data_IF_500443235321
#
_entry.id   IF_500443235321
#
_cell.length_a   1.000
_cell.length_b   1.000
_cell.length_c   1.000
_cell.angle_alpha   90.00
_cell.angle_beta   90.00
_cell.angle_gamma   90.00
#
_symmetry.space_group_name_H-M   'P 1'
#
loop_
_entity.id
_entity.type
_entity.pdbx_description
1 polymer ?
#
# COMPACT_ATOMS: atom_id res chain seq x y z
N UNK A 1 -14.58 -11.22 24.13
CA UNK A 1 -13.68 -10.09 23.58
C UNK A 1 -12.20 -9.84 24.44
N UNK A 2 -11.55 -10.74 23.64
CA UNK A 2 -10.19 -10.96 24.57
C UNK A 2 -8.89 -10.17 23.32
N UNK A 3 -8.72 -8.76 23.80
CA UNK A 3 -7.23 -8.67 22.61
C UNK A 3 -6.46 -9.47 22.61
N UNK A 4 -6.20 -9.70 21.61
CA UNK A 4 -4.53 -9.97 21.11
C UNK A 4 -3.62 -8.94 21.28
N UNK A 5 -2.60 -9.03 22.94
CA UNK A 5 -1.32 -8.73 22.47
C UNK A 5 -0.24 -9.39 22.03
N UNK A 6 -0.23 -8.68 21.13
CA UNK A 6 0.98 -9.45 19.94
C UNK A 6 1.81 -9.27 20.63
N UNK A 7 2.41 -10.63 21.15
CA UNK A 7 4.36 -10.81 21.75
C UNK A 7 5.33 -10.52 20.31
N UNK A 8 5.61 -9.50 20.51
CA UNK A 8 6.75 -9.46 19.20
C UNK A 8 7.91 -9.86 19.62
N UNK A 9 8.94 -10.61 18.87
CA UNK A 9 10.14 -11.15 18.90
C UNK A 9 11.52 -9.77 18.85
N UNK A 10 11.70 -9.63 19.46
CA UNK A 10 13.02 -8.58 19.53
C UNK A 10 13.92 -8.90 18.52
N UNK A 11 13.91 -7.97 17.62
CA UNK A 11 14.79 -8.03 16.38
C UNK A 11 15.40 -6.85 16.17
N UNK A 12 15.40 -5.85 16.91
CA UNK A 12 16.22 -4.78 16.96
C UNK A 12 16.26 -3.63 17.81
N UNK A 13 16.77 -3.13 18.27
CA UNK A 13 16.26 -2.16 19.57
C UNK A 13 16.06 -1.21 19.08
N UNK A 14 15.10 -0.13 19.90
CA UNK A 14 14.39 0.78 19.70
C UNK A 14 13.34 0.56 19.28
N UNK A 15 12.04 0.39 19.64
CA UNK A 15 11.04 0.65 20.08
C UNK A 15 10.64 0.15 21.51
N UNK A 16 9.40 1.12 22.67
CA UNK A 16 9.16 0.37 23.67
C UNK A 16 7.80 -0.25 23.64
N UNK A 17 7.75 -1.22 24.10
CA UNK A 17 6.41 -1.87 23.54
C UNK A 17 5.15 -1.13 24.34
N UNK A 18 4.70 -0.39 23.58
CA UNK A 18 3.43 0.73 23.77
C UNK A 18 1.77 -0.37 23.98
N UNK A 19 1.67 -0.69 24.60
CA UNK A 19 0.26 -1.81 24.55
C UNK A 19 -1.21 -1.31 24.21
N UNK A 20 -0.61 -0.47 22.83
CA UNK A 20 -1.37 -0.07 21.52
C UNK A 20 -1.17 -0.94 21.11
N UNK A 21 -2.86 -1.13 20.43
CA UNK A 21 -3.07 -1.96 19.04
C UNK A 21 -2.13 -1.98 17.89
N UNK A 22 -1.34 -2.44 17.26
CA UNK A 22 -0.75 -2.12 15.95
C UNK A 22 -1.35 -1.29 14.95
N UNK A 23 -2.52 -1.56 14.78
CA UNK A 23 -3.75 -0.49 13.82
C UNK A 23 -3.24 0.84 14.12
N UNK A 24 -3.67 1.24 15.54
CA UNK A 24 -3.47 2.02 16.22
C UNK A 24 -2.32 2.96 15.92
N UNK A 25 -1.18 2.59 15.71
CA UNK A 25 0.07 2.85 16.08
C UNK A 25 0.31 3.06 14.34
N UNK A 26 0.29 2.30 13.29
CA UNK A 26 0.22 2.28 12.32
C UNK A 26 -0.89 3.67 11.68
N UNK A 27 -1.72 3.72 12.38
CA UNK A 27 -2.85 5.38 12.00
C UNK A 27 -2.40 6.39 12.35
N UNK A 28 -1.38 6.43 13.61
CA UNK A 28 -0.77 8.00 13.93
C UNK A 28 0.61 8.10 13.23
N UNK A 29 1.47 7.03 12.52
CA UNK A 29 2.23 7.03 11.64
C UNK A 29 1.32 7.69 10.48
N UNK A 30 0.48 7.35 9.54
CA UNK A 30 -0.16 8.01 8.70
C UNK A 30 -0.51 9.26 9.09
N UNK A 31 -1.52 9.40 9.95
CA UNK A 31 -1.47 10.89 10.25
C UNK A 31 -0.01 11.90 10.97
N UNK A 32 0.99 11.23 10.81
CA UNK A 32 2.06 11.93 10.80
C UNK A 32 2.84 12.12 9.40
N UNK A 33 3.06 10.89 8.67
CA UNK A 33 2.94 11.35 7.45
C UNK A 33 2.36 12.37 6.39
N UNK A 34 1.11 12.38 6.91
CA UNK A 34 0.28 13.83 5.94
C UNK A 34 0.69 15.25 6.74
N UNK A 35 1.22 15.04 7.93
CA UNK A 35 1.51 16.17 8.38
C UNK A 35 3.19 16.65 7.81
N UNK A 36 3.72 16.11 7.41
CA UNK A 36 5.00 16.00 6.42
C UNK A 36 6.38 15.05 6.90
N UNK A 37 5.97 14.52 8.04
CA UNK A 37 7.14 13.24 8.69
C UNK A 37 7.19 12.55 7.87
N UNK A 38 8.87 12.83 7.70
CA UNK A 38 9.25 11.86 6.49
C UNK A 38 10.10 10.69 7.47
N UNK A 39 10.46 11.01 9.01
CA UNK A 39 10.83 9.76 9.46
C UNK A 39 9.91 8.77 9.63
N UNK A 40 8.69 9.96 10.46
CA UNK A 40 7.47 8.53 10.82
C UNK A 40 7.18 7.56 9.00
N UNK A 41 7.40 7.92 8.08
CA UNK A 41 7.01 6.82 6.53
C UNK A 41 8.04 5.88 6.81
N UNK A 42 8.93 6.15 6.92
CA UNK A 42 10.15 4.83 7.32
C UNK A 42 10.01 4.13 8.23
N UNK A 43 9.25 4.62 9.67
CA UNK A 43 8.63 3.65 10.53
C UNK A 43 7.12 2.73 10.20
N UNK A 44 6.93 3.48 9.06
CA UNK A 44 5.52 3.18 8.68
C UNK A 44 5.37 1.98 8.04
N UNK A 45 6.83 2.44 6.88
CA UNK A 45 7.30 1.23 5.81
C UNK A 45 7.32 -0.20 6.29
N UNK A 46 8.24 -0.36 7.76
CA UNK A 46 8.77 -1.20 8.48
C UNK A 46 7.00 -1.45 9.14
N UNK A 47 6.28 -1.03 9.83
CA UNK A 47 5.16 -1.45 10.65
C UNK A 47 4.17 -2.04 9.28
N UNK A 48 4.29 -1.90 8.21
CA UNK A 48 3.22 -2.28 6.87
C UNK A 48 4.13 -4.15 6.74
N UNK A 49 5.56 -3.94 6.32
CA UNK A 49 6.05 -5.46 6.49
C UNK A 49 6.02 -5.91 7.53
N UNK A 50 5.50 -5.52 9.08
CA UNK A 50 5.44 -6.57 9.86
C UNK A 50 4.10 -7.21 9.91
N UNK A 51 3.13 -6.34 9.25
CA UNK A 51 1.57 -6.58 9.49
C UNK A 51 1.13 -7.67 8.03
N UNK A 52 1.78 -7.31 7.13
CA UNK A 52 1.78 -7.60 5.75
C UNK A 52 0.91 -9.51 5.91
N UNK A 53 1.88 -10.42 7.24
CA UNK A 53 2.03 -12.12 6.74
C UNK A 53 0.54 -12.10 7.64
N UNK A 54 -0.34 -11.36 8.34
CA UNK A 54 -1.48 -11.36 9.08
C UNK A 54 -2.14 -9.80 8.10
N UNK A 55 -3.26 -11.58 7.34
CA UNK A 55 -4.29 -11.36 6.38
C UNK A 55 -5.57 -10.26 6.65
N UNK A 56 -6.19 -9.91 8.33
CA UNK A 56 -6.72 -9.33 8.47
C UNK A 56 -6.47 -7.80 9.37
N UNK A 57 -5.31 -8.31 9.79
CA UNK A 57 -4.07 -6.80 10.25
C UNK A 57 -3.98 -5.88 8.63
N UNK A 58 -3.40 -6.83 7.52
CA UNK A 58 -3.49 -6.61 6.56
C UNK A 58 -4.19 -5.71 5.62
N UNK A 59 -5.61 -6.33 6.01
CA UNK A 59 -6.56 -5.41 5.70
C UNK A 59 -7.15 -4.21 6.28
N UNK A 60 -7.05 -4.22 7.01
CA UNK A 60 -7.29 -2.90 8.07
C UNK A 60 -6.58 -1.93 7.35
N UNK A 61 -5.19 -2.16 7.62
CA UNK A 61 -4.40 -0.89 7.27
C UNK A 61 -4.17 -1.11 5.97
N UNK A 62 -4.61 -1.63 4.89
CA UNK A 62 -4.50 -1.05 3.42
C UNK A 62 -6.03 0.15 3.38
N UNK A 63 -7.24 -0.48 4.41
CA UNK A 63 -8.03 0.40 4.07
C UNK A 63 -7.74 1.45 4.82
N UNK A 64 -7.19 1.91 5.66
CA UNK A 64 -6.58 3.74 6.47
C UNK A 64 -5.51 4.00 5.77
N UNK A 65 -4.80 3.04 4.78
CA UNK A 65 -3.85 3.70 3.14
C UNK A 65 -4.66 4.29 2.52
N UNK A 66 -5.76 3.30 2.25
CA UNK A 66 -6.94 3.60 1.42
C UNK A 66 -7.54 5.55 1.15
N UNK A 67 -7.72 5.68 2.65
CA UNK A 67 -8.40 6.63 3.14
C UNK A 67 -7.20 7.93 3.65
N UNK A 68 -5.99 7.78 3.28
CA UNK A 68 -4.78 8.78 3.64
C UNK A 68 -5.30 9.89 2.50
N UNK A 69 -4.52 10.66 2.35
CA UNK A 69 -4.12 11.71 1.54
C UNK A 69 -2.71 11.32 0.66
N UNK A 70 -3.42 11.65 -0.51
CA UNK A 70 -2.44 11.42 -1.70
C UNK A 70 -1.33 11.35 -1.69
N UNK A 71 -1.11 12.27 -1.11
CA UNK A 71 0.59 12.81 -0.63
C UNK A 71 1.68 11.98 0.00
N UNK A 72 0.38 11.48 1.06
CA UNK A 72 0.96 9.93 1.52
C UNK A 72 1.76 9.06 1.03
N UNK A 73 0.83 9.08 0.04
CA UNK A 73 1.10 7.84 -0.85
C UNK A 73 2.78 7.53 -1.63
N UNK A 74 2.93 9.44 -2.21
CA UNK A 74 3.53 9.74 -3.04
C UNK A 74 5.05 9.89 -1.82
N UNK A 75 4.94 9.76 -0.98
CA UNK A 75 6.35 9.83 0.03
C UNK A 75 6.43 8.51 0.78
N UNK A 76 5.39 7.83 1.12
CA UNK A 76 5.48 6.53 1.58
C UNK A 76 6.21 5.57 0.41
N UNK A 77 5.82 5.54 -1.09
CA UNK A 77 6.82 4.89 -1.89
C UNK A 77 7.80 5.69 -2.06
N UNK A 78 8.30 6.68 -2.06
CA UNK A 78 9.78 7.47 -1.36
C UNK A 78 10.19 6.99 -0.83
N UNK A 79 9.98 6.70 0.35
CA UNK A 79 10.47 5.75 1.91
C UNK A 79 10.97 4.19 1.01
N UNK A 80 10.12 3.59 0.66
CA UNK A 80 9.98 2.57 0.40
C UNK A 80 10.81 2.13 -0.53
N UNK A 81 11.41 2.62 -1.83
CA UNK A 81 12.17 3.27 -2.40
C UNK A 81 13.63 3.25 -1.82
N UNK A 82 13.72 3.70 -0.87
CA UNK A 82 15.28 4.80 -0.50
C UNK A 82 16.04 3.93 -0.05
N UNK A 83 17.36 4.65 -0.72
CA UNK A 83 18.40 3.54 -0.36
C UNK A 83 19.52 3.39 1.04
N UNK A 84 18.89 3.65 2.19
CA UNK A 84 18.98 3.40 3.32
C UNK A 84 18.51 2.52 3.93
N UNK A 85 17.65 1.61 3.03
CA UNK A 85 16.87 0.46 3.50
C UNK A 85 17.31 -0.86 2.41
N UNK A 86 19.35 -0.81 2.01
CA UNK A 86 19.32 -1.91 1.12
C UNK A 86 18.61 -3.38 0.59
N UNK A 87 19.23 -3.84 -0.41
CA UNK A 87 18.90 -4.71 -0.97
C UNK A 87 18.72 -6.28 0.11
N UNK A 88 18.66 -5.68 1.10
CA UNK A 88 19.51 -6.84 2.03
C UNK A 88 18.34 -6.73 3.59
N UNK A 89 17.85 -5.44 3.40
CA UNK A 89 16.79 -4.97 5.02
C UNK A 89 15.58 -6.08 4.66
N UNK A 90 15.10 -7.04 5.85
CA UNK A 90 14.25 -7.46 5.79
C UNK A 90 12.94 -7.31 5.99
N UNK A 91 13.09 -5.45 6.27
CA UNK A 91 11.76 -5.03 6.63
C UNK A 91 11.25 -4.54 5.38
N UNK A 92 11.93 -4.78 4.24
CA UNK A 92 11.77 -3.98 2.90
C UNK A 92 11.46 -5.33 1.33
N UNK A 93 11.97 -6.01 2.24
CA UNK A 93 12.35 -7.58 1.06
C UNK A 93 11.24 -8.50 1.64
N UNK A 94 9.75 -8.20 1.02
CA UNK A 94 9.13 -8.99 1.85
C UNK A 94 9.49 -10.82 1.22
N UNK A 95 9.81 -11.71 1.96
CA UNK A 95 9.87 -12.93 2.04
C UNK A 95 8.88 -13.04 1.06
N UNK A 96 9.42 -15.09 -0.07
CA UNK A 96 8.71 -14.90 -0.77
C UNK A 96 7.07 -15.73 -0.74
N UNK A 97 7.13 -16.17 0.49
CA UNK A 97 5.68 -16.51 1.06
C UNK A 97 4.62 -15.52 0.80
N UNK A 98 5.25 -13.87 1.39
CA UNK A 98 4.14 -13.18 1.52
C UNK A 98 4.15 -12.62 -0.02
N UNK A 99 5.06 -13.21 -0.69
CA UNK A 99 4.90 -12.11 -2.65
C UNK A 99 3.60 -13.63 -3.34
N UNK A 100 3.46 -14.55 -2.67
CA UNK A 100 2.78 -16.06 -3.11
C UNK A 100 1.33 -15.71 -2.49
N UNK A 101 0.88 -14.55 -1.42
CA UNK A 101 -0.01 -14.78 -1.27
C UNK A 101 -1.32 -13.61 -1.75
N UNK A 102 -2.04 -13.95 -2.08
CA UNK A 102 -3.88 -13.16 -2.34
C UNK A 102 -3.55 -11.57 -1.57
N UNK A 103 -2.77 -11.36 -0.99
CA UNK A 103 -2.51 -10.26 0.03
C UNK A 103 -2.26 -9.05 -0.84
N UNK A 104 -3.30 -8.05 -0.47
CA UNK A 104 -3.41 -6.84 -2.04
C UNK A 104 -2.21 -5.96 -0.84
N UNK A 105 -1.96 -6.05 0.23
CA UNK A 105 -0.69 -5.20 1.15
C UNK A 105 0.38 -5.50 0.34
N UNK A 106 0.72 -6.99 0.59
CA UNK A 106 2.12 -7.58 -0.52
C UNK A 106 1.95 -7.27 -1.42
N UNK A 107 0.95 -7.26 -2.70
CA UNK A 107 0.85 -6.52 -3.77
C UNK A 107 1.19 -5.03 -4.02
N UNK A 108 0.55 -4.37 -3.03
CA UNK A 108 1.17 -3.19 -2.88
C UNK A 108 2.83 -2.67 -2.44
N UNK A 109 2.92 -3.02 -1.87
CA UNK A 109 4.76 -3.43 -1.26
C UNK A 109 5.21 -3.97 -2.47
N UNK A 110 5.13 -4.68 -2.69
CA UNK A 110 5.51 -5.18 -4.35
C UNK A 110 5.83 -4.03 -5.25
N UNK A 111 4.93 -3.46 -5.66
CA UNK A 111 4.60 -2.40 -6.61
C UNK A 111 4.89 -1.29 -5.97
N UNK A 112 5.60 -0.51 -4.56
CA UNK A 112 6.30 0.04 -4.16
C UNK A 112 7.78 -0.03 -3.82
N UNK A 113 7.92 -1.53 -4.36
CA UNK A 113 9.27 -1.68 -3.64
C UNK A 113 10.45 -1.31 -4.83
N UNK A 114 11.76 -1.14 -4.49
CA UNK A 114 13.24 -0.68 -5.15
C UNK A 114 13.16 -1.32 -6.69
N UNK A 115 13.19 -2.33 -6.92
CA UNK A 115 13.35 -3.68 -7.85
C UNK A 115 12.65 -3.36 -8.90
N UNK A 116 12.54 -2.51 -10.35
CA UNK A 116 11.88 -2.51 -10.99
C UNK A 116 10.82 -4.05 -12.16
N UNK A 117 11.95 -5.07 -12.09
CA UNK A 117 11.20 -6.37 -12.16
C UNK A 117 9.97 -6.73 -11.09
N UNK A 118 10.09 -6.49 -10.09
CA UNK A 118 9.17 -6.61 -8.83
C UNK A 118 8.35 -6.03 -8.90
N UNK A 119 8.64 -4.38 -9.22
CA UNK A 119 7.25 -3.65 -9.54
C UNK A 119 6.20 -4.22 -10.32
N UNK A 120 7.19 -4.21 -11.78
CA UNK A 120 6.35 -4.94 -13.05
C UNK A 120 5.28 -5.99 -12.74
N UNK A 121 6.14 -6.60 -12.08
CA UNK A 121 5.51 -8.49 -11.89
C UNK A 121 4.24 -8.19 -10.48
N UNK A 122 4.50 -7.62 -9.59
CA UNK A 122 3.22 -6.64 -9.11
C UNK A 122 2.15 -5.82 -9.70
N UNK A 123 2.33 -5.22 -10.69
CA UNK A 123 1.88 -4.57 -12.04
C UNK A 123 0.68 -5.75 -12.29
N UNK A 124 1.38 -6.99 -12.43
CA UNK A 124 0.43 -7.90 -13.30
C UNK A 124 -0.23 -8.92 -12.54
N UNK A 125 -0.93 -8.79 -10.83
CA UNK A 125 -0.90 -9.43 -9.98
C UNK A 125 -2.11 -8.97 -10.42
N UNK A 126 -3.70 -10.08 -10.09
CA UNK A 126 -4.76 -9.88 -10.01
C UNK A 126 -5.61 -9.10 -9.51
N UNK A 127 -4.68 -8.57 -8.01
CA UNK A 127 -5.78 -7.75 -7.05
C UNK A 127 -5.32 -6.43 -7.99
N UNK A 128 -4.50 -5.75 -8.47
CA UNK A 128 -4.55 -4.45 -9.28
C UNK A 128 -5.47 -4.04 -9.81
N UNK A 129 -6.12 -5.27 -10.76
CA UNK A 129 -7.38 -4.80 -11.24
C UNK A 129 -8.72 -5.10 -10.54
N UNK A 130 -9.02 -5.94 -9.13
CA UNK A 130 -9.87 -6.24 -8.50
C UNK A 130 -10.46 -5.55 -6.80
N UNK A 131 -9.01 -4.87 -6.24
CA UNK A 131 -8.84 -3.85 -5.16
C UNK A 131 -8.62 -2.53 -5.33
N UNK A 132 -10.04 -2.01 -5.24
CA UNK A 132 -9.90 -0.53 -5.27
C UNK A 132 -8.83 0.63 -4.70
N UNK A 133 -8.84 -0.10 -3.24
CA UNK A 133 -7.47 0.47 -2.35
C UNK A 133 -6.23 0.85 -2.89
N UNK A 134 -5.97 0.03 -4.30
CA UNK A 134 -4.65 -0.32 -4.25
C UNK A 134 -4.76 0.71 -6.07
N UNK A 135 -5.63 1.65 -6.64
CA UNK A 135 -5.67 2.34 -7.34
C UNK A 135 -4.61 3.89 -6.55
N UNK A 136 -4.75 3.90 -5.60
CA UNK A 136 -3.16 5.60 -5.47
C UNK A 136 -2.06 4.75 -6.31
N UNK A 137 -1.46 3.74 -5.75
CA UNK A 137 -0.20 3.23 -6.26
C UNK A 137 -0.30 3.16 -7.57
N UNK A 138 -1.53 2.62 -8.45
CA UNK A 138 -1.37 2.69 -9.88
C UNK A 138 -0.80 4.09 -10.25
N UNK A 139 -1.76 5.13 -9.73
CA UNK A 139 -1.51 6.38 -9.93
C UNK A 139 -0.44 6.86 -10.30
N UNK A 140 0.75 6.55 -8.88
CA UNK A 140 2.14 6.72 -8.76
C UNK A 140 2.88 5.63 -10.04
N UNK A 141 2.59 5.05 -10.13
CA UNK A 141 3.21 3.85 -11.00
C UNK A 141 3.02 4.62 -12.86
N UNK A 142 2.25 5.53 -12.55
CA UNK A 142 1.91 6.11 -14.38
C UNK A 142 3.92 7.08 -14.79
N UNK A 143 3.99 7.21 -13.67
CA UNK A 143 5.25 8.05 -13.42
C UNK A 143 6.16 7.67 -12.87
N UNK A 144 6.33 6.08 -13.53
CA UNK A 144 7.95 5.22 -12.97
C UNK A 144 8.52 5.80 -13.79
N UNK A 145 10.62 5.69 -13.39
CA UNK A 145 11.33 5.51 -14.40
C UNK A 145 11.95 4.59 -14.77
N UNK A 146 11.08 3.33 -14.48
CA UNK A 146 11.57 2.16 -14.94
C UNK A 146 10.38 1.94 -16.30
N UNK A 147 10.60 2.08 -17.88
CA UNK A 147 9.80 2.29 -18.74
C UNK A 147 8.30 1.07 -18.58
N UNK A 148 9.40 0.23 -18.70
CA UNK A 148 8.34 -1.07 -18.28
C UNK A 148 7.50 -0.97 -17.36
N UNK A 149 7.03 -0.76 -15.92
CA UNK A 149 6.46 -0.28 -15.16
C UNK A 149 5.66 0.67 -15.64
N UNK A 150 5.91 1.93 -16.22
CA UNK A 150 5.24 3.21 -16.71
C UNK A 150 4.26 3.01 -17.74
N UNK A 151 4.85 2.46 -18.98
CA UNK A 151 3.97 1.97 -20.02
C UNK A 151 2.76 0.75 -19.50
N UNK A 152 3.09 0.01 -18.78
CA UNK A 152 1.93 -0.78 -18.13
C UNK A 152 1.13 -0.49 -16.75
N UNK A 153 1.36 0.43 -15.80
CA UNK A 153 0.49 0.96 -14.98
C UNK A 153 -0.95 1.68 -15.52
N UNK A 154 -0.92 2.78 -16.49
CA UNK A 154 -2.23 3.17 -17.13
C UNK A 154 -3.32 2.03 -18.44
N UNK A 155 -2.30 0.70 -18.36
CA UNK A 155 -3.09 -0.66 -19.10
C UNK A 155 -4.14 -1.18 -17.87
N UNK A 156 -4.06 -1.09 -16.48
CA UNK A 156 -4.59 -2.16 -15.72
C UNK A 156 -5.92 -1.04 -15.53
N UNK A 157 -6.89 -1.37 -16.07
CA UNK A 157 -8.19 -1.39 -15.29
C UNK A 157 -8.89 -1.57 -14.65
N UNK A 158 -8.94 -0.89 -13.23
CA UNK A 158 -9.44 -1.37 -12.26
C UNK A 158 -11.00 -1.72 -12.65
N UNK A 159 -11.87 -2.57 -12.35
CA UNK A 159 -13.07 -3.20 -12.79
C UNK A 159 -14.19 -2.64 -11.84
N UNK A 160 -13.60 -1.64 -10.73
CA UNK A 160 -14.49 -0.88 -10.19
C UNK A 160 -15.03 0.79 -10.75
N UNK A 161 -13.84 1.05 -11.58
CA UNK A 161 -14.24 2.36 -12.26
C UNK A 161 -14.95 2.09 -13.69
N UNK A 162 -14.78 0.74 -14.04
CA UNK A 162 -15.92 0.71 -15.36
C UNK A 162 -17.64 0.56 -14.81
N UNK A 163 -18.23 0.43 -13.80
CA UNK A 163 -18.73 0.19 -13.53
C UNK A 163 -20.05 1.67 -12.85
N UNK A 164 -18.59 2.86 -12.32
CA UNK A 164 -19.55 3.91 -12.76
C UNK A 164 -19.54 4.98 -13.11
N UNK A 165 -18.71 4.84 -14.44
CA UNK A 165 -19.18 5.98 -15.80
C UNK A 165 -20.61 5.15 -16.01
N UNK A 166 -20.74 3.97 -16.45
CA UNK A 166 -21.98 3.53 -17.09
C UNK A 166 -23.45 3.79 -16.42
N UNK A 167 -23.12 3.99 -14.89
CA UNK A 167 -24.63 4.77 -14.20
C UNK A 167 -24.65 6.12 -14.52
N UNK A 168 -23.63 6.67 -14.57
CA UNK A 168 -23.89 8.68 -14.72
C UNK A 168 -24.19 8.82 -16.00
N UNK A 169 -23.98 8.53 -17.08
CA UNK A 169 -24.64 8.54 -18.28
C UNK A 169 -26.30 8.44 -18.70
N UNK A 170 -26.80 7.59 -18.20
CA UNK A 170 -28.53 6.75 -17.98
C UNK A 170 -29.74 7.78 -17.43
N UNK A 171 -29.00 9.18 -16.95
CA UNK A 171 -30.07 10.02 -16.83
C UNK A 171 -30.75 10.86 -18.05
N UNK A 172 -31.80 10.60 -18.74
CA UNK A 172 -32.66 11.09 -19.76
C UNK A 172 -33.28 12.19 -18.81
N UNK A 173 -32.37 13.48 -18.86
CA UNK A 173 -33.45 14.86 -18.34
C UNK A 173 -33.26 15.54 -19.85
N UNK A 174 -34.70 15.18 -20.08
CA UNK A 174 -35.35 16.09 -20.66
C UNK A 174 -36.64 16.09 -21.32
N UNK A 175 -37.95 16.28 -20.71
CA UNK A 175 -39.21 16.39 -20.97
C UNK A 175 -39.51 17.44 -20.45
N UNK A 176 -39.84 18.69 -21.01
CA UNK A 176 -40.29 20.37 -20.52
C UNK A 176 -40.12 21.10 -21.67
N UNK A 177 -41.70 20.51 -22.73
CA UNK A 177 -42.50 21.54 -22.42
C UNK A 177 -42.60 23.01 -23.12
#
# INVERSE_FOLDING_TARGET
MAGVTGRFRRLAGLVEVSGEPIVDSIHRLVLAGERGNRAALGELAGALSAVVSDADLAGQVLDLLAGADPKVWIELDAALRSWGYGYRDPRITLPRAVRETDNPLAVMLAVCGRDGHEREKGLGHPAMRTDVRLFPVLVVRTVDWVGAVRNRAPRIQPRSLVRTVVMAWSTPAWTGR
#
